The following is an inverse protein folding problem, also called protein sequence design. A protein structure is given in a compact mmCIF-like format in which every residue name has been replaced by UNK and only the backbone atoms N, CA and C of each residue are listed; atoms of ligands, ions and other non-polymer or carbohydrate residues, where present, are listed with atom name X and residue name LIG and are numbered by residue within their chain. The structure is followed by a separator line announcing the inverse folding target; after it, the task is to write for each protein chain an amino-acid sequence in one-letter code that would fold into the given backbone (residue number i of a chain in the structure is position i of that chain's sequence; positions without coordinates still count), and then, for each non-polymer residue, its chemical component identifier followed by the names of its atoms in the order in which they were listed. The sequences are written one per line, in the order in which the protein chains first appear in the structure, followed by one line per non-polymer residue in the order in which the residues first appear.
data_IF_125933178407
#
_entry.id   IF_125933178407
#
_cell.length_a   1.000
_cell.length_b   1.000
_cell.length_c   1.000
_cell.angle_alpha   90.00
_cell.angle_beta   90.00
_cell.angle_gamma   90.00
#
_symmetry.space_group_name_H-M   'P 1'
#
loop_
_entity.id
_entity.type
_entity.pdbx_description
1 polymer ?
#
# COMPACT_ATOMS: atom_id res chain seq x y z
N UNK A 1 -8.28 -11.07 11.16
CA UNK A 1 -7.22 -10.40 10.45
C UNK A 1 -7.95 -9.07 9.99
N UNK A 2 -7.37 -8.14 9.63
CA UNK A 2 -8.33 -6.95 8.09
C UNK A 2 -7.01 -6.79 6.96
N UNK A 3 -7.75 -6.77 6.12
CA UNK A 3 -6.84 -6.43 5.17
C UNK A 3 -7.29 -4.48 4.53
N UNK A 4 -6.22 -3.67 4.58
CA UNK A 4 -6.76 -2.47 3.78
C UNK A 4 -6.61 -2.60 2.69
N UNK A 5 -6.76 -2.16 1.42
CA UNK A 5 -6.77 -1.98 0.24
C UNK A 5 -6.56 -0.52 -0.20
N UNK A 6 -5.62 -0.33 -0.46
CA UNK A 6 -5.49 1.53 -0.95
C UNK A 6 -5.65 1.52 -2.46
N UNK A 7 -6.40 2.06 -3.22
CA UNK A 7 -6.89 2.31 -4.49
C UNK A 7 -6.37 3.49 -4.89
N UNK A 8 -6.19 4.47 -4.40
CA UNK A 8 -6.00 6.25 -4.73
C UNK A 8 -4.03 6.35 -4.63
N UNK A 9 -4.26 6.97 -5.50
CA UNK A 9 -3.05 7.43 -5.75
C UNK A 9 -2.65 9.01 -4.85
N UNK A 10 -1.73 8.90 -4.50
CA UNK A 10 -1.32 10.02 -3.19
C UNK A 10 -1.52 11.58 -3.77
N UNK A 11 -2.00 11.65 -4.32
CA UNK A 11 -2.24 12.89 -5.11
C UNK A 11 -4.00 13.49 -5.43
N UNK A 12 -4.95 12.13 -5.47
CA UNK A 12 -5.89 12.12 -6.00
C UNK A 12 -6.68 12.47 -4.44
N UNK A 13 -6.82 12.96 -3.23
CA UNK A 13 -7.16 13.78 -2.31
C UNK A 13 -6.90 12.56 -1.22
N UNK A 14 -7.32 12.50 0.17
CA UNK A 14 -6.99 12.10 1.13
C UNK A 14 -7.11 10.42 1.34
N UNK A 15 -7.55 9.59 0.70
CA UNK A 15 -7.62 8.13 0.79
C UNK A 15 -6.32 7.27 0.79
N UNK A 16 -5.46 7.94 0.05
CA UNK A 16 -3.89 7.31 0.71
C UNK A 16 -3.68 7.60 2.00
N UNK A 17 -3.98 8.63 2.46
CA UNK A 17 -3.13 9.09 3.83
C UNK A 17 -3.92 8.51 4.63
N UNK A 18 -5.38 8.32 4.57
CA UNK A 18 -6.04 7.16 5.74
C UNK A 18 -5.65 6.22 5.53
N UNK A 19 -5.71 5.25 4.72
CA UNK A 19 -5.41 3.73 4.48
C UNK A 19 -4.28 3.77 5.12
N UNK A 20 -3.29 4.67 5.21
CA UNK A 20 -1.92 4.90 5.79
C UNK A 20 -1.85 5.09 7.25
N UNK A 21 -2.98 5.61 8.00
CA UNK A 21 -2.84 6.14 9.23
C UNK A 21 -3.93 4.86 9.54
N UNK A 22 -4.99 4.46 9.25
CA UNK A 22 -5.28 2.96 9.66
C UNK A 22 -4.21 1.83 10.06
N UNK A 23 -3.53 1.31 8.84
CA UNK A 23 -2.71 0.52 9.03
C UNK A 23 -1.31 0.89 9.81
N UNK A 24 -0.87 2.10 10.33
CA UNK A 24 -0.22 2.66 11.29
C UNK A 24 -0.92 2.22 12.60
N UNK A 25 -2.14 2.69 12.85
CA UNK A 25 -2.72 2.51 13.89
C UNK A 25 -2.83 0.67 14.49
N UNK A 26 -3.05 0.25 13.64
CA UNK A 26 -3.48 -1.21 13.66
C UNK A 26 -2.16 -1.68 14.22
N UNK A 27 -0.79 -1.04 13.14
CA UNK A 27 0.41 -1.77 13.64
C UNK A 27 0.75 -1.64 14.94
N UNK A 28 0.48 -0.33 15.64
CA UNK A 28 0.85 0.55 16.45
C UNK A 28 0.26 -0.49 17.85
N UNK A 29 -0.89 -0.96 17.60
CA UNK A 29 -2.11 -2.02 18.72
C UNK A 29 -1.42 -3.55 18.62
N UNK A 30 -0.42 -3.87 17.58
CA UNK A 30 -0.07 -5.67 17.19
C UNK A 30 -1.72 -6.33 16.46
N UNK A 31 -2.40 -5.25 16.12
CA UNK A 31 -3.41 -6.20 15.17
C UNK A 31 -3.24 -6.27 14.51
N UNK A 32 -3.14 -7.90 13.65
CA UNK A 32 -3.21 -8.83 12.69
C UNK A 32 -3.92 -7.87 11.23
N UNK A 33 -2.66 -6.91 10.69
CA UNK A 33 -3.04 -5.88 9.54
C UNK A 33 -2.29 -6.17 8.55
N UNK A 34 -2.66 -6.14 7.33
CA UNK A 34 -1.95 -6.04 5.91
C UNK A 34 -2.27 -5.01 4.96
N UNK A 35 -1.47 -4.82 4.39
CA UNK A 35 -1.89 -2.97 3.22
C UNK A 35 -1.66 -3.70 1.57
N UNK A 36 -2.43 -3.93 0.78
CA UNK A 36 -2.36 -3.91 -0.55
C UNK A 36 -2.34 -2.88 -1.78
N UNK A 37 -1.53 -2.28 -2.22
CA UNK A 37 -1.80 -1.46 -3.23
C UNK A 37 -2.28 -1.88 -4.75
N UNK A 38 -3.79 -1.48 -5.11
CA UNK A 38 -3.92 -1.86 -5.81
C UNK A 38 -4.53 -0.84 -6.76
N UNK A 39 -4.67 -1.02 -8.20
CA UNK A 39 -4.81 -0.08 -9.34
C UNK A 39 -4.03 1.54 -8.95
N UNK A 40 -4.86 2.97 -8.94
CA UNK A 40 -3.72 3.72 -9.05
C UNK A 40 -3.18 3.49 -7.60
N UNK A 41 -3.47 3.37 -6.24
CA UNK A 41 -2.93 3.01 -5.01
C UNK A 41 -1.34 2.47 -5.50
N UNK A 42 -0.72 2.21 -6.64
CA UNK A 42 0.62 1.59 -6.72
C UNK A 42 1.12 2.73 -7.04
N UNK A 43 0.73 3.82 -7.22
CA UNK A 43 1.66 5.21 -7.68
C UNK A 43 2.09 5.35 -6.12
N UNK A 44 1.64 4.78 -4.87
CA UNK A 44 2.18 5.40 -3.64
C UNK A 44 3.21 5.11 -3.58
N UNK A 45 4.01 3.77 -4.24
CA UNK A 45 5.14 3.29 -4.91
C UNK A 45 5.84 3.34 -5.44
N UNK A 46 5.64 4.11 -6.76
CA UNK A 46 6.43 4.96 -7.55
C UNK A 46 8.01 5.71 -6.96
N UNK A 47 8.99 5.62 -7.51
CA UNK A 47 10.30 5.63 -7.63
C UNK A 47 10.42 6.92 -8.40
N UNK A 48 11.41 8.09 -8.33
CA UNK A 48 11.95 8.84 -8.93
C UNK A 48 10.76 9.98 -9.17
N UNK A 49 9.89 10.38 -8.31
CA UNK A 49 8.67 11.22 -8.62
C UNK A 49 9.22 12.54 -8.50
N UNK A 50 8.30 13.55 -9.08
CA UNK A 50 9.15 15.05 -9.62
C UNK A 50 8.44 15.85 -8.76
N UNK A 51 8.16 16.74 -9.45
CA UNK A 51 7.38 17.88 -8.71
C UNK A 51 6.38 18.01 -7.34
N UNK A 52 5.45 17.07 -7.73
CA UNK A 52 5.02 16.33 -6.80
C UNK A 52 5.14 15.83 -5.57
N UNK A 53 6.94 15.94 -5.27
CA UNK A 53 7.20 15.08 -4.26
C UNK A 53 7.15 15.47 -2.75
N UNK A 54 6.70 16.72 -2.18
CA UNK A 54 6.73 17.23 -1.14
C UNK A 54 5.67 16.49 -0.36
N UNK A 55 4.12 16.45 -1.02
CA UNK A 55 3.04 15.82 -0.38
C UNK A 55 3.87 13.99 -0.41
N UNK A 56 4.82 13.65 -1.74
CA UNK A 56 4.50 12.08 -1.47
C UNK A 56 5.95 11.93 -1.02
N UNK A 57 6.65 12.38 -0.09
CA UNK A 57 7.79 12.53 0.84
C UNK A 57 7.63 11.92 1.75
N UNK A 58 6.59 12.82 2.43
CA UNK A 58 6.04 12.12 4.03
C UNK A 58 5.34 10.98 4.11
N UNK A 59 4.38 10.30 2.63
CA UNK A 59 3.66 9.21 2.45
C UNK A 59 4.53 8.46 2.39
N UNK A 60 6.04 8.32 1.86
CA UNK A 60 6.74 7.56 1.38
C UNK A 60 7.59 6.83 3.12
N UNK A 61 7.70 8.15 3.72
CA UNK A 61 9.12 8.19 4.81
C UNK A 61 7.90 6.92 5.74
N UNK A 62 6.23 7.36 6.09
CA UNK A 62 5.57 6.66 6.82
C UNK A 62 5.52 5.63 6.10
N UNK A 63 5.25 5.11 4.72
CA UNK A 63 5.24 3.57 4.23
C UNK A 63 6.66 2.44 4.67
N UNK A 64 7.51 3.32 4.75
CA UNK A 64 8.62 2.95 5.09
C UNK A 64 9.07 2.75 6.52
N UNK A 65 8.41 3.27 7.33
CA UNK A 65 8.52 2.92 8.66
C UNK A 65 7.32 1.73 8.69
N UNK A 66 6.61 1.02 8.23
CA UNK A 66 5.65 -0.01 8.49
C UNK A 66 6.10 -1.04 9.12
N UNK A 67 7.33 -1.35 8.50
CA UNK A 67 7.97 -2.68 9.25
C UNK A 67 8.34 -2.36 10.91
N UNK A 68 8.50 -1.05 11.08
CA UNK A 68 9.27 -0.79 12.41
C UNK A 68 7.81 -0.67 13.57
N UNK A 69 6.96 -0.77 12.99
CA UNK A 69 5.81 -0.45 13.82
C UNK A 69 4.84 -1.87 13.29
N UNK A 70 5.54 -2.70 13.20
CA UNK A 70 5.11 -4.89 13.18
C UNK A 70 4.51 -4.88 12.06
N UNK A 71 3.92 -4.01 10.99
CA UNK A 71 3.13 -4.17 9.93
C UNK A 71 4.26 -4.51 8.73
N UNK A 72 4.51 -6.22 8.53
CA UNK A 72 4.73 -6.51 7.78
C UNK A 72 4.14 -7.73 6.14
N UNK A 73 3.07 -7.42 6.63
CA UNK A 73 1.68 -8.23 5.65
C UNK A 73 1.93 -6.71 4.67
N UNK A 74 2.59 -6.33 3.46
CA UNK A 74 2.79 -5.34 2.33
C UNK A 74 2.54 -5.78 1.07
N UNK A 75 1.82 -5.75 0.41
CA UNK A 75 1.48 -6.41 -1.01
C UNK A 75 1.10 -5.00 -1.95
N UNK A 76 1.72 -5.36 -3.14
CA UNK A 76 1.14 -4.56 -4.21
C UNK A 76 0.64 -5.73 -5.41
N UNK A 77 -0.04 -4.66 -6.00
CA UNK A 77 -1.09 -5.71 -7.20
C UNK A 77 0.01 -6.08 -8.61
N UNK A 78 1.55 -6.58 -8.83
CA UNK A 78 2.34 -6.61 -10.20
C UNK A 78 1.02 -6.20 -11.60
N UNK A 79 -0.13 -6.65 -11.98
CA UNK A 79 -0.57 -6.31 -13.09
C UNK A 79 -0.85 -4.38 -12.68
N UNK A 80 -1.52 -4.00 -11.71
CA UNK A 80 -1.69 -2.90 -11.50
C UNK A 80 -0.61 -1.62 -11.78
N UNK A 81 0.54 -2.08 -11.53
CA UNK A 81 2.25 -1.54 -11.47
C UNK A 81 1.96 -1.80 -12.99
N UNK A 82 2.39 -2.65 -13.58
CA UNK A 82 2.93 -2.96 -15.39
C UNK A 82 1.72 -2.14 -16.08
N UNK A 83 0.45 -2.01 -15.66
CA UNK A 83 -0.78 -0.99 -16.44
C UNK A 83 -0.35 0.25 -16.26
N UNK A 84 0.62 0.74 -15.46
CA UNK A 84 1.05 2.54 -15.26
C UNK A 84 2.45 2.40 -15.36
N UNK A 85 3.13 1.54 -15.79
CA UNK A 85 4.36 1.41 -16.06
C UNK A 85 5.68 1.55 -15.33
N UNK A 86 4.79 1.07 -13.99
CA UNK A 86 5.95 0.74 -13.12
C UNK A 86 6.06 -0.52 -12.83
N UNK A 87 8.26 -0.55 -12.73
CA UNK A 87 8.58 -1.59 -12.57
C UNK A 87 9.64 -1.71 -11.48
N UNK A 88 9.47 -0.55 -10.28
CA UNK A 88 10.24 -0.79 -9.09
C UNK A 88 9.36 -0.61 -8.56
N UNK A 89 9.77 -0.70 -6.97
CA UNK A 89 8.75 0.35 -6.30
C UNK A 89 10.04 0.83 -4.89
N UNK A 90 9.21 1.81 -4.21
CA UNK A 90 9.92 2.19 -3.16
C UNK A 90 10.32 1.69 -1.90
N UNK A 91 9.44 0.62 -1.78
CA UNK A 91 9.16 0.07 -0.18
C UNK A 91 9.97 -1.55 -0.73
N UNK A 92 11.08 -1.81 -0.37
CA UNK A 92 11.18 -3.10 -0.61
C UNK A 92 10.50 -4.31 -0.26
N UNK A 93 9.83 -4.59 0.49
CA UNK A 93 9.23 -5.14 1.43
C UNK A 93 7.99 -5.20 1.03
N UNK A 94 7.67 -4.78 -0.11
CA UNK A 94 5.80 -5.21 -0.35
C UNK A 94 6.44 -6.07 -1.64
N UNK A 95 5.41 -6.97 -1.21
CA UNK A 95 5.57 -8.47 -1.79
C UNK A 95 4.69 -8.39 -3.71
N UNK A 96 5.08 -8.49 -4.76
CA UNK A 96 4.29 -7.96 -5.87
C UNK A 96 3.67 -9.39 -6.30
N UNK A 97 2.12 -9.29 -6.30
CA UNK A 97 1.56 -10.25 -6.43
C UNK A 97 0.61 -10.17 -7.93
N UNK A 98 0.46 -11.19 -8.52
CA UNK A 98 -0.33 -11.54 -9.81
C UNK A 98 -1.90 -11.47 -9.50
N UNK A 99 -2.52 -11.31 -10.58
CA UNK A 99 -4.13 -11.04 -10.53
C UNK A 99 -4.49 -12.29 -9.81
N UNK A 100 -4.08 -13.56 -9.64
CA UNK A 100 -5.02 -14.40 -8.64
C UNK A 100 -4.26 -14.45 -7.61
N UNK A 101 -3.22 -14.23 -7.27
CA UNK A 101 -2.50 -14.35 -6.01
C UNK A 101 -3.24 -13.25 -5.15
N UNK A 102 -3.66 -12.17 -6.35
CA UNK A 102 -4.81 -10.93 -5.30
C UNK A 102 -5.98 -11.74 -4.60
N UNK A 103 -6.64 -12.44 -5.59
CA UNK A 103 -7.98 -12.72 -5.34
C UNK A 103 -7.53 -13.63 -3.70
N UNK A 104 -6.80 -14.94 -4.10
CA UNK A 104 -6.49 -15.62 -3.04
C UNK A 104 -6.22 -14.59 -1.69
N UNK A 105 -5.45 -13.64 -1.51
CA UNK A 105 -4.98 -12.91 -0.38
C UNK A 105 -6.05 -12.33 0.08
N UNK A 106 -7.07 -11.62 -1.00
CA UNK A 106 -8.56 -11.21 -0.12
C UNK A 106 -9.19 -12.12 0.43
N UNK A 107 -9.39 -13.66 0.08
CA UNK A 107 -10.35 -14.56 0.53
C UNK A 107 -9.41 -14.73 2.11
N UNK A 108 -8.18 -14.63 2.22
CA UNK A 108 -7.52 -15.18 3.63
C UNK A 108 -7.51 -14.28 5.18
N UNK A 109 -8.58 -13.24 4.43
CA UNK A 109 -8.24 -12.14 5.54
C UNK A 109 -9.98 -12.15 5.67
N UNK A 110 -10.26 -12.10 7.49
CA UNK A 110 -11.55 -11.98 8.12
C UNK A 110 -12.04 -10.69 7.05
N UNK A 111 -11.76 -9.71 7.39
CA UNK A 111 -12.62 -8.26 7.08
C UNK A 111 -10.98 -7.38 5.87
N UNK A 112 -12.34 -7.14 5.11
CA UNK A 112 -11.63 -5.78 4.04
C UNK A 112 -11.89 -5.14 3.78
N UNK A 113 -11.23 -3.64 3.93
CA UNK A 113 -11.90 -2.41 3.88
C UNK A 113 -10.85 -1.34 2.34
N UNK A 114 -11.55 -1.17 1.81
CA UNK A 114 -11.25 -0.50 0.59
C UNK A 114 -11.62 1.08 0.69
N UNK A 115 -10.32 1.46 0.40
CA UNK A 115 -10.12 3.07 0.15
C UNK A 115 -9.64 3.67 -0.80
#
# INVERSE_FOLDING_TARGET
SLLIISRQSPWSGPSAREALDIVLAGGAFDLPIGLLFLDDGVFQLATGQDARALQQKDLSANLQALPMFGVEALFVCADSAAARGLSSFALDEAQALAAHEVTALIDRYDQVITL
#
